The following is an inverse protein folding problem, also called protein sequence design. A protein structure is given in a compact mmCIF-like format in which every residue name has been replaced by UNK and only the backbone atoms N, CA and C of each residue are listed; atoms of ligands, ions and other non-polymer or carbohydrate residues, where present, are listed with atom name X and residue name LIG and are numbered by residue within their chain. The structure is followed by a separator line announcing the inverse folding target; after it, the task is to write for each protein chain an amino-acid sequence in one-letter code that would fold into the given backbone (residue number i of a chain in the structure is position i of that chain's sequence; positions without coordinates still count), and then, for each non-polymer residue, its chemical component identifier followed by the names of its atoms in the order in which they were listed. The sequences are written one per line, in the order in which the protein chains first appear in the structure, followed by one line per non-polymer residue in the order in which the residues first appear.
data_IF_357227952758
#
_entry.id   IF_357227952758
#
_cell.length_a   1.000
_cell.length_b   1.000
_cell.length_c   1.000
_cell.angle_alpha   90.00
_cell.angle_beta   90.00
_cell.angle_gamma   90.00
#
_symmetry.space_group_name_H-M   'P 1'
#
loop_
_entity.id
_entity.type
_entity.pdbx_description
1 polymer ?
#
# COMPACT_ATOMS: atom_id res chain seq x y z
N UNK A 1 -21.60 -23.93 -9.63
CA UNK A 1 -21.82 -22.71 -8.85
C UNK A 1 -21.88 -22.61 -7.54
N UNK A 2 -20.55 -22.05 -6.46
CA UNK A 2 -20.26 -22.33 -5.09
C UNK A 2 -20.55 -20.62 -4.96
N UNK A 3 -21.81 -20.54 -4.34
CA UNK A 3 -21.73 -19.04 -3.74
C UNK A 3 -20.68 -18.31 -3.31
N UNK A 4 -20.19 -17.76 -3.59
CA UNK A 4 -19.43 -16.76 -3.09
C UNK A 4 -20.20 -15.33 -1.62
N UNK A 5 -20.55 -16.13 -0.79
CA UNK A 5 -20.99 -15.82 0.37
C UNK A 5 -19.92 -14.33 0.55
N UNK A 6 -20.50 -13.02 0.69
CA UNK A 6 -19.99 -12.09 1.18
C UNK A 6 -20.05 -11.99 2.68
N UNK A 7 -18.16 -12.32 3.43
CA UNK A 7 -18.14 -12.36 4.71
C UNK A 7 -18.80 -11.41 5.76
N UNK A 8 -19.30 -12.81 6.90
CA UNK A 8 -20.37 -11.95 7.73
C UNK A 8 -19.41 -10.52 8.24
N UNK A 9 -20.32 -9.03 8.33
CA UNK A 9 -19.94 -8.17 8.40
C UNK A 9 -19.67 -7.84 10.01
N UNK A 10 -20.02 -9.18 10.77
CA UNK A 10 -19.65 -8.62 12.20
C UNK A 10 -18.19 -9.31 12.42
N UNK A 11 -17.47 -9.79 11.94
CA UNK A 11 -16.38 -10.17 12.76
C UNK A 11 -14.56 -9.40 13.10
N UNK A 12 -14.89 -8.20 12.70
CA UNK A 12 -14.06 -7.11 12.78
C UNK A 12 -15.12 -6.07 13.17
N UNK A 13 -15.22 -5.92 15.23
CA UNK A 13 -15.50 -5.01 15.77
C UNK A 13 -15.22 -3.87 15.56
N UNK A 14 -16.02 -2.90 15.08
CA UNK A 14 -15.52 -1.50 15.06
C UNK A 14 -14.84 -1.20 13.49
N UNK A 15 -14.84 -1.94 12.55
CA UNK A 15 -14.37 -1.95 10.94
C UNK A 15 -15.92 -1.53 10.38
N UNK A 16 -15.74 -0.50 9.57
CA UNK A 16 -16.94 0.26 8.97
C UNK A 16 -16.54 0.15 7.23
N UNK A 17 -17.10 -0.96 6.75
CA UNK A 17 -16.83 -0.90 5.23
C UNK A 17 -17.38 0.21 4.43
N UNK A 18 -16.42 1.05 3.79
CA UNK A 18 -16.66 2.42 3.39
C UNK A 18 -17.68 2.40 2.16
N UNK A 19 -18.69 1.85 2.23
CA UNK A 19 -19.46 1.21 0.56
C UNK A 19 -19.91 2.23 -0.39
N UNK A 20 -19.17 4.15 -0.23
CA UNK A 20 -19.60 4.75 -1.26
C UNK A 20 -18.15 5.12 -2.11
N UNK A 21 -17.23 4.65 -1.33
CA UNK A 21 -16.00 4.89 -1.78
C UNK A 21 -15.67 3.80 -3.22
N UNK A 22 -16.05 2.97 -3.02
CA UNK A 22 -15.87 1.81 -4.08
C UNK A 22 -17.22 1.46 -4.57
N UNK A 23 -17.00 1.99 -6.21
CA UNK A 23 -18.16 1.49 -7.22
C UNK A 23 -18.27 -0.36 -7.50
N UNK A 24 -19.93 -0.22 -7.55
CA UNK A 24 -19.91 -1.81 -7.56
C UNK A 24 -18.92 -3.00 -8.84
N UNK A 25 -19.00 -2.43 -9.85
CA UNK A 25 -17.73 -2.88 -10.25
C UNK A 25 -16.37 -3.27 -9.77
N UNK A 26 -16.16 -2.10 -8.95
CA UNK A 26 -14.82 -2.43 -8.68
C UNK A 26 -15.38 -3.78 -7.46
N UNK A 27 -16.33 -3.52 -6.54
CA UNK A 27 -16.55 -4.31 -5.68
C UNK A 27 -16.45 -5.46 -5.77
N UNK A 28 -17.20 -6.12 -7.41
CA UNK A 28 -17.50 -6.93 -7.51
C UNK A 28 -16.33 -7.71 -8.37
N UNK A 29 -15.32 -7.03 -8.90
CA UNK A 29 -13.56 -7.38 -9.36
C UNK A 29 -12.51 -7.88 -7.79
N UNK A 30 -12.98 -7.52 -6.75
CA UNK A 30 -12.50 -7.63 -5.39
C UNK A 30 -11.29 -6.33 -5.33
N UNK A 31 -11.80 -4.84 -5.52
CA UNK A 31 -11.80 -3.78 -4.57
C UNK A 31 -12.42 -3.92 -3.27
N UNK A 32 -12.05 -3.83 -2.10
CA UNK A 32 -12.78 -3.46 -1.21
C UNK A 32 -11.59 -2.57 -0.04
N UNK A 33 -12.60 -1.28 0.67
CA UNK A 33 -11.79 -0.75 1.56
C UNK A 33 -12.69 -0.42 2.69
N UNK A 34 -11.57 -0.84 3.81
CA UNK A 34 -11.98 -0.85 5.23
C UNK A 34 -12.10 0.35 5.75
N UNK A 35 -12.63 1.31 6.38
CA UNK A 35 -12.41 2.29 7.47
C UNK A 35 -11.89 2.03 8.60
N UNK A 36 -11.45 2.70 8.98
CA UNK A 36 -10.92 2.45 10.18
C UNK A 36 -10.37 1.44 10.83
N UNK A 37 -9.61 0.77 9.74
CA UNK A 37 -9.18 -0.61 10.33
C UNK A 37 -7.69 -0.40 11.42
N UNK A 38 -7.66 0.62 11.61
CA UNK A 38 -6.64 1.15 13.16
C UNK A 38 -7.19 2.01 13.67
N UNK A 39 -7.07 1.75 14.76
CA UNK A 39 -7.39 3.37 15.76
C UNK A 39 -6.45 4.34 15.84
N UNK A 40 -6.83 5.44 16.29
CA UNK A 40 -5.53 6.41 16.49
C UNK A 40 -4.26 5.80 17.59
N UNK A 41 -4.88 5.51 18.18
CA UNK A 41 -3.40 4.64 19.35
C UNK A 41 -2.71 3.71 18.54
N UNK A 42 -3.64 2.79 17.97
CA UNK A 42 -2.45 1.55 16.76
C UNK A 42 -2.04 2.11 15.89
N UNK A 43 -2.39 3.44 15.33
CA UNK A 43 -1.46 4.07 14.25
C UNK A 43 -0.29 4.71 14.85
N UNK A 44 -0.06 5.47 15.88
CA UNK A 44 0.65 6.04 16.66
C UNK A 44 1.76 4.90 17.07
N UNK A 45 1.13 3.51 17.20
CA UNK A 45 2.42 2.41 18.23
C UNK A 45 2.56 2.12 16.60
N UNK A 46 2.10 1.82 15.78
CA UNK A 46 2.60 1.48 14.36
C UNK A 46 3.68 2.15 13.66
N UNK A 47 3.39 3.43 13.79
CA UNK A 47 4.51 4.48 13.04
C UNK A 47 6.02 4.49 13.66
N UNK A 48 5.62 4.37 15.16
CA UNK A 48 6.69 4.19 16.39
C UNK A 48 7.72 3.34 15.83
N UNK A 49 7.01 2.06 15.61
CA UNK A 49 7.60 0.70 15.49
C UNK A 49 8.40 0.72 13.67
N UNK A 50 7.75 1.92 13.11
CA UNK A 50 8.28 1.71 11.72
C UNK A 50 9.53 2.54 11.31
N UNK A 51 9.38 3.65 12.52
CA UNK A 51 10.18 4.66 12.44
C UNK A 51 11.79 3.99 13.14
N UNK A 52 11.45 3.13 14.18
CA UNK A 52 12.60 2.06 14.77
C UNK A 52 13.06 1.42 13.84
N UNK A 53 12.19 0.82 13.06
CA UNK A 53 12.83 -0.66 12.01
C UNK A 53 14.31 0.36 10.89
N UNK A 54 15.17 -0.13 10.31
CA UNK A 54 15.92 -0.30 9.78
C UNK A 54 15.46 -0.33 7.79
N UNK A 55 15.57 0.95 7.61
CA UNK A 55 14.97 1.28 5.83
C UNK A 55 16.40 1.16 5.13
N UNK A 56 15.44 0.28 4.23
CA UNK A 56 16.08 0.34 2.59
C UNK A 56 15.68 1.70 1.83
N UNK A 57 16.99 2.21 1.50
CA UNK A 57 16.89 3.57 0.61
C UNK A 57 17.46 3.32 -0.87
N UNK A 58 17.42 1.90 -1.36
CA UNK A 58 17.67 1.58 -3.08
C UNK A 58 16.78 2.29 -3.98
N UNK A 59 15.64 2.85 -3.45
CA UNK A 59 14.52 2.80 -4.13
C UNK A 59 14.04 4.59 -4.23
N UNK A 60 13.50 4.89 -4.71
CA UNK A 60 12.98 6.27 -4.97
C UNK A 60 12.18 6.48 -3.31
N UNK A 61 11.67 6.06 -3.10
CA UNK A 61 10.71 6.02 -1.49
C UNK A 61 11.57 4.61 -0.86
N UNK A 62 11.76 4.84 0.69
CA UNK A 62 12.26 4.08 1.25
C UNK A 62 11.46 3.09 1.89
N UNK A 63 12.06 1.90 2.45
CA UNK A 63 11.18 0.79 1.97
C UNK A 63 12.14 -0.04 3.43
N UNK A 64 11.02 -1.20 3.87
CA UNK A 64 11.18 -2.20 4.62
C UNK A 64 11.01 -3.19 4.52
N UNK A 65 11.44 -4.33 4.28
CA UNK A 65 10.72 -5.80 4.03
C UNK A 65 10.64 -6.87 5.73
N UNK A 66 10.22 -7.57 6.01
CA UNK A 66 9.36 -8.60 7.10
C UNK A 66 9.25 -9.72 6.38
N UNK A 67 9.75 -11.04 6.86
CA UNK A 67 9.36 -12.07 6.55
C UNK A 67 10.09 -12.56 5.44
N UNK A 68 9.52 -11.99 3.77
CA UNK A 68 10.01 -11.61 2.87
C UNK A 68 10.34 -10.39 2.16
N UNK A 69 10.99 -10.68 1.12
CA UNK A 69 11.45 -9.53 0.22
C UNK A 69 11.46 -9.95 -1.17
N UNK A 70 10.51 -9.43 -2.27
CA UNK A 70 10.68 -9.60 -3.30
C UNK A 70 12.24 -9.52 -4.43
N UNK A 71 12.65 -10.38 -5.23
CA UNK A 71 13.54 -9.98 -5.98
C UNK A 71 13.22 -9.59 -7.17
N UNK A 72 13.68 -8.55 -7.56
CA UNK A 72 12.88 -7.75 -9.08
C UNK A 72 13.35 -8.97 -9.98
N UNK A 73 15.11 -9.04 -10.19
CA UNK A 73 15.71 -10.11 -10.97
C UNK A 73 15.02 -11.78 -11.27
N UNK A 74 14.84 -11.91 -10.32
CA UNK A 74 14.29 -13.41 -10.40
C UNK A 74 13.00 -13.47 -10.28
N UNK A 75 12.34 -12.69 -9.93
CA UNK A 75 10.69 -12.21 -9.84
C UNK A 75 10.41 -13.13 -8.65
N UNK A 76 10.72 -13.53 -7.72
CA UNK A 76 10.15 -14.71 -7.03
C UNK A 76 10.62 -14.02 -5.23
N UNK A 77 10.09 -14.20 -4.18
CA UNK A 77 10.51 -14.52 -2.98
C UNK A 77 11.10 -14.74 -2.41
N UNK A 78 12.14 -14.07 -1.21
CA UNK A 78 13.53 -14.58 -0.91
C UNK A 78 13.46 -14.08 0.66
N UNK A 79 13.37 -14.78 1.37
CA UNK A 79 13.42 -15.41 2.79
C UNK A 79 14.04 -13.75 3.68
N UNK A 80 13.83 -12.60 4.44
CA UNK A 80 14.96 -11.83 5.18
C UNK A 80 15.05 -12.12 6.26
N UNK A 81 15.55 -11.87 6.92
CA UNK A 81 15.88 -12.49 8.80
C UNK A 81 15.58 -12.01 9.68
N UNK A 82 14.69 -10.68 9.09
CA UNK A 82 14.21 -9.77 10.09
C UNK A 82 12.42 -10.56 10.12
N UNK A 83 11.71 -11.21 11.14
CA UNK A 83 10.30 -11.58 10.99
C UNK A 83 9.68 -10.09 10.85
N UNK A 84 8.46 -10.34 10.86
CA UNK A 84 8.03 -8.95 11.03
C UNK A 84 7.39 -8.41 12.71
N UNK A 85 7.18 -7.94 12.79
CA UNK A 85 7.17 -7.34 14.47
C UNK A 85 5.39 -7.67 14.63
N UNK A 86 5.49 -8.16 16.12
CA UNK A 86 4.32 -8.88 16.75
C UNK A 86 3.10 -7.51 16.31
N UNK A 87 3.37 -6.47 16.37
CA UNK A 87 1.74 -5.99 15.83
C UNK A 87 2.00 -5.91 14.75
N UNK A 88 2.57 -6.04 13.31
CA UNK A 88 1.84 -6.17 12.25
C UNK A 88 1.51 -7.60 12.03
N UNK A 89 2.05 -8.53 12.98
CA UNK A 89 1.35 -9.84 12.62
C UNK A 89 0.30 -9.85 13.68
N UNK A 90 -0.18 -9.22 14.65
CA UNK A 90 -1.39 -9.21 15.23
C UNK A 90 -2.51 -8.21 13.85
N UNK A 91 -1.83 -7.02 13.63
CA UNK A 91 -3.04 -6.47 12.67
C UNK A 91 -3.46 -7.49 11.14
N UNK A 92 -2.28 -8.16 10.45
CA UNK A 92 -2.65 -8.95 9.54
C UNK A 92 -3.64 -9.99 10.02
N UNK A 93 -3.01 -10.80 10.74
CA UNK A 93 -4.33 -11.70 11.97
C UNK A 93 -5.66 -11.13 11.69
N UNK A 94 -6.03 -9.70 12.15
CA UNK A 94 -7.06 -9.17 12.47
C UNK A 94 -7.73 -8.76 11.29
N UNK A 95 -7.19 -8.39 9.87
CA UNK A 95 -8.01 -8.05 8.88
C UNK A 95 -7.71 -9.30 7.83
N UNK A 96 -7.13 -10.56 8.15
CA UNK A 96 -7.36 -12.14 7.55
C UNK A 96 -8.51 -12.53 6.67
N UNK A 97 -10.05 -12.08 7.76
CA UNK A 97 -10.94 -12.68 7.32
C UNK A 97 -11.59 -12.01 5.96
N UNK A 98 -11.06 -10.55 5.71
CA UNK A 98 -11.55 -9.50 4.88
C UNK A 98 -11.00 -9.97 3.78
N UNK A 99 -9.73 -10.42 3.89
CA UNK A 99 -8.55 -10.44 2.71
C UNK A 99 -9.11 -11.69 2.36
N UNK A 100 -8.48 -12.76 3.08
CA UNK A 100 -7.89 -14.62 2.85
C UNK A 100 -8.99 -15.39 3.16
N UNK A 101 -10.25 -15.08 3.56
CA UNK A 101 -10.83 -15.85 4.72
C UNK A 101 -10.39 -16.57 5.95
N UNK A 102 -11.48 -17.39 6.42
CA UNK A 102 -10.91 -17.94 7.97
C UNK A 102 -9.75 -18.86 7.61
N UNK A 103 -9.75 -19.70 6.52
CA UNK A 103 -8.78 -20.57 6.12
C UNK A 103 -7.91 -19.98 5.77
N UNK A 104 -7.54 -18.95 5.35
CA UNK A 104 -6.49 -18.33 4.26
C UNK A 104 -5.14 -18.39 4.98
N UNK A 105 -4.50 -19.44 4.48
CA UNK A 105 -3.04 -20.33 4.50
C UNK A 105 -2.33 -20.17 6.00
N UNK A 106 -1.22 -20.30 6.16
CA UNK A 106 -0.04 -21.37 7.27
C UNK A 106 0.28 -20.00 7.57
N UNK A 107 0.50 -20.36 8.94
CA UNK A 107 1.33 -19.54 9.57
C UNK A 107 2.99 -19.42 8.60
N UNK A 108 3.75 -17.96 8.42
CA UNK A 108 4.93 -18.01 7.88
C UNK A 108 4.84 -17.63 6.62
N UNK A 109 3.67 -17.60 5.93
CA UNK A 109 3.73 -17.18 3.94
C UNK A 109 3.58 -16.00 4.09
N UNK A 110 3.45 -15.18 5.63
CA UNK A 110 3.36 -13.68 5.28
C UNK A 110 4.93 -12.83 4.94
N UNK A 111 4.43 -12.24 4.23
CA UNK A 111 4.89 -10.92 3.99
C UNK A 111 5.17 -9.44 3.96
N UNK A 112 5.44 -8.51 4.60
CA UNK A 112 5.20 -7.50 4.96
C UNK A 112 5.91 -6.63 4.03
N UNK A 113 6.17 -5.80 3.04
CA UNK A 113 6.10 -4.57 2.93
C UNK A 113 5.80 -3.28 3.27
N UNK A 114 6.86 -2.59 4.41
CA UNK A 114 6.61 -1.54 4.59
C UNK A 114 7.14 -0.12 3.26
N UNK A 115 5.89 0.82 3.03
CA UNK A 115 6.76 2.07 1.99
C UNK A 115 6.28 2.94 2.60
N UNK A 116 6.94 3.95 2.56
CA UNK A 116 6.99 5.43 2.60
C UNK A 116 6.94 5.98 1.43
N UNK A 117 5.94 7.20 1.60
CA UNK A 117 5.55 8.52 0.34
C UNK A 117 5.67 9.63 1.13
N UNK A 118 6.81 10.51 0.79
CA UNK A 118 6.57 11.48 1.23
C UNK A 118 6.26 12.37 -0.19
N UNK A 119 5.58 13.97 0.30
CA UNK A 119 4.93 14.90 -0.44
C UNK A 119 5.71 14.87 -1.85
N UNK A 120 4.76 14.55 -2.85
CA UNK A 120 5.90 14.26 -4.40
C UNK A 120 6.11 13.18 -4.47
N UNK A 121 6.26 11.95 -3.91
CA UNK A 121 6.43 11.00 -4.00
C UNK A 121 5.26 9.54 -4.57
N UNK A 122 5.35 9.07 -5.51
CA UNK A 122 4.53 7.48 -6.25
C UNK A 122 4.92 6.58 -6.15
N UNK A 123 4.23 5.68 -6.92
CA UNK A 123 4.70 4.56 -7.51
C UNK A 123 3.85 4.03 -8.64
N UNK A 124 4.64 3.81 -9.85
CA UNK A 124 4.10 3.68 -11.36
C UNK A 124 2.79 2.60 -11.04
N UNK A 125 2.09 2.49 -12.05
CA UNK A 125 1.57 1.97 -12.29
C UNK A 125 1.53 0.41 -12.57
N UNK A 126 1.26 -0.59 -11.68
CA UNK A 126 1.75 -2.27 -11.62
C UNK A 126 0.82 -3.24 -11.64
N UNK A 127 0.86 -4.76 -11.52
CA UNK A 127 0.69 -5.59 -11.24
C UNK A 127 1.28 -6.49 -10.50
N UNK A 128 1.30 -7.00 -9.33
CA UNK A 128 2.46 -7.59 -8.27
C UNK A 128 2.16 -8.94 -8.80
N UNK A 129 3.65 -9.32 -8.92
CA UNK A 129 3.92 -10.60 -9.60
C UNK A 129 3.21 -11.85 -9.10
N UNK A 130 2.23 -12.40 -10.32
CA UNK A 130 1.26 -13.44 -10.14
C UNK A 130 1.90 -15.14 -8.96
N UNK A 131 3.46 -14.99 -9.54
CA UNK A 131 3.53 -16.32 -9.56
C UNK A 131 4.76 -15.93 -7.87
N UNK A 132 4.97 -15.01 -7.53
CA UNK A 132 5.68 -14.21 -5.82
C UNK A 132 4.80 -14.60 -4.89
N UNK A 133 3.18 -13.91 -5.58
CA UNK A 133 2.00 -13.49 -4.45
C UNK A 133 0.98 -14.27 -4.90
N UNK A 134 0.38 -14.88 -3.56
CA UNK A 134 -0.81 -15.29 -3.72
C UNK A 134 -2.49 -14.61 -4.20
N UNK A 135 -3.13 -14.52 -4.03
CA UNK A 135 -4.30 -14.15 -3.93
C UNK A 135 -4.42 -12.95 -2.54
N UNK A 136 -5.09 -11.83 -2.80
CA UNK A 136 -5.23 -11.15 -1.68
C UNK A 136 -4.07 -10.39 -1.43
N UNK A 137 -4.25 -8.85 -1.79
CA UNK A 137 -3.47 -7.91 -0.80
C UNK A 137 -4.00 -7.17 -0.09
N UNK A 138 -3.23 -6.63 1.47
CA UNK A 138 -3.90 -5.55 1.85
C UNK A 138 -2.91 -4.20 2.07
N UNK A 139 -3.13 -3.12 2.03
CA UNK A 139 -2.13 -2.20 1.73
C UNK A 139 -2.62 -1.26 3.51
N UNK A 140 -2.42 -1.40 4.59
CA UNK A 140 -2.80 -0.19 5.57
C UNK A 140 -2.08 1.14 5.45
N UNK A 141 -2.49 2.15 5.48
CA UNK A 141 -2.42 3.37 5.10
C UNK A 141 -2.55 3.93 6.66
N UNK A 142 -1.27 4.52 6.80
CA UNK A 142 -1.09 5.30 7.93
C UNK A 142 -0.55 6.86 7.78
N UNK A 143 -0.65 7.52 9.05
CA UNK A 143 0.26 8.97 8.84
C UNK A 143 -1.26 9.75 7.54
N UNK A 144 -0.72 10.24 6.34
CA UNK A 144 -1.63 10.93 5.51
C UNK A 144 -2.34 10.17 4.33
N UNK A 145 -3.15 10.17 3.92
CA UNK A 145 -4.15 9.90 3.00
C UNK A 145 -3.58 10.24 1.73
N UNK A 146 -3.81 8.91 0.63
CA UNK A 146 -3.80 9.52 -0.74
C UNK A 146 -4.44 9.30 -1.93
N UNK A 147 -4.43 9.62 -2.72
CA UNK A 147 -5.56 8.81 -4.14
C UNK A 147 -4.79 7.74 -4.76
N UNK A 148 -4.95 7.02 -4.95
CA UNK A 148 -5.24 5.28 -5.79
C UNK A 148 -5.65 5.52 -6.99
N UNK A 149 -4.60 5.38 -8.37
CA UNK A 149 -5.13 4.74 -9.25
C UNK A 149 -5.65 3.44 -9.01
N UNK A 150 -6.41 2.69 -10.22
CA UNK A 150 -6.96 1.51 -10.53
C UNK A 150 -7.16 1.79 -11.95
N UNK A 151 -6.73 0.27 -12.67
CA UNK A 151 -6.88 0.66 -14.03
C UNK A 151 -7.24 -0.90 -14.85
N UNK A 152 -7.74 -1.37 -15.08
CA UNK A 152 -7.94 -2.85 -15.71
C UNK A 152 -7.16 -2.82 -16.51
N UNK A 153 -5.99 -3.71 -16.84
CA UNK A 153 -5.05 -3.84 -17.48
C UNK A 153 -5.55 -4.60 -18.76
N UNK A 154 -6.40 -4.39 -19.70
CA UNK A 154 -6.70 -4.89 -20.36
C UNK A 154 -5.39 -4.90 -22.09
N UNK A 155 -4.55 -6.04 -21.73
CA UNK A 155 -3.51 -5.70 -23.18
C UNK A 155 -3.76 -5.59 -24.88
N UNK A 156 -5.17 -5.65 -24.97
CA UNK A 156 -6.29 -5.53 -26.19
C UNK A 156 -7.13 -4.19 -26.08
N UNK A 157 -7.30 -3.94 -24.79
CA UNK A 157 -8.42 -2.62 -25.26
C UNK A 157 -7.77 -1.03 -24.56
N UNK A 158 -7.07 -0.49 -25.60
CA UNK A 158 -6.86 0.63 -25.48
C UNK A 158 -8.31 1.51 -24.75
N UNK A 159 -8.05 2.22 -23.83
CA UNK A 159 -8.77 3.54 -23.06
C UNK A 159 -10.08 2.82 -22.17
N UNK A 160 -9.66 1.41 -21.24
CA UNK A 160 -9.97 1.40 -20.15
C UNK A 160 -10.32 2.26 -18.73
N UNK A 161 -11.53 2.39 -18.13
CA UNK A 161 -11.58 3.64 -17.15
C UNK A 161 -10.61 2.97 -15.88
N UNK A 162 -10.31 4.71 -15.81
CA UNK A 162 -9.01 5.00 -14.37
C UNK A 162 -9.89 5.03 -13.51
N UNK A 163 -10.05 4.54 -12.33
CA UNK A 163 -10.75 4.59 -11.67
C UNK A 163 -9.77 5.11 -9.89
N UNK A 164 -9.88 6.07 -9.55
CA UNK A 164 -9.16 6.73 -8.95
C UNK A 164 -10.13 6.60 -7.44
N UNK A 165 -9.13 6.37 -6.23
CA UNK A 165 -10.18 5.67 -5.15
C UNK A 165 -9.00 6.46 -3.83
N UNK A 166 -10.00 7.59 -3.06
CA UNK A 166 -9.30 7.96 -2.00
C UNK A 166 -8.93 6.75 -0.55
N UNK A 167 -7.55 7.38 0.20
CA UNK A 167 -7.60 6.08 1.15
C UNK A 167 -6.91 6.83 1.81
N UNK A 168 -7.86 7.08 2.89
CA UNK A 168 -7.77 8.11 4.28
C UNK A 168 -6.96 7.39 4.98
N UNK A 169 -6.24 8.27 6.20
CA UNK A 169 -5.49 7.69 6.98
C UNK A 169 -6.16 6.29 7.89
N UNK A 170 -5.52 5.59 8.51
CA UNK A 170 -5.94 4.35 9.44
C UNK A 170 -7.08 3.13 8.71
N UNK A 171 -7.19 3.74 7.01
CA UNK A 171 -8.26 2.59 5.74
C UNK A 171 -6.75 1.45 5.46
N UNK A 172 -7.63 0.26 5.44
CA UNK A 172 -7.26 -1.23 4.59
C UNK A 172 -7.60 -0.85 3.02
N UNK A 173 -6.83 -0.58 2.29
CA UNK A 173 -7.59 -0.97 1.13
C UNK A 173 -7.05 -3.02 0.95
N UNK A 174 -7.79 -3.66 0.26
CA UNK A 174 -7.91 -5.06 -0.32
C UNK A 174 -8.11 -4.77 -1.54
N UNK A 175 -6.98 -5.89 -2.08
CA UNK A 175 -7.64 -6.01 -3.79
C UNK A 175 -7.66 -7.59 -3.95
N UNK A 176 -8.49 -8.52 -4.16
CA UNK A 176 -8.58 -10.08 -4.37
C UNK A 176 -9.07 -10.31 -5.80
N UNK A 177 -9.29 -11.61 -5.91
CA UNK A 177 -9.21 -11.74 -7.36
C UNK A 177 -9.09 -11.06 -8.31
N UNK A 178 -9.86 -10.45 -9.58
CA UNK A 178 -9.53 -9.69 -10.83
C UNK A 178 -8.86 -8.66 -9.90
N UNK A 179 -9.18 -7.85 -9.29
CA UNK A 179 -8.64 -6.65 -9.02
C UNK A 179 -7.57 -6.92 -8.62
N UNK A 180 -6.72 -8.04 -7.90
CA UNK A 180 -5.40 -8.53 -7.32
C UNK A 180 -4.57 -8.85 -8.46
N UNK A 181 -5.22 -9.53 -9.50
CA UNK A 181 -4.47 -10.35 -10.85
C UNK A 181 -4.46 -9.64 -12.18
N UNK A 182 -5.61 -8.72 -12.44
CA UNK A 182 -5.99 -7.70 -13.44
C UNK A 182 -5.89 -6.36 -13.77
N UNK A 183 -5.57 -6.09 -12.54
CA UNK A 183 -6.08 -4.11 -12.65
C UNK A 183 -4.64 -3.89 -11.98
N UNK A 184 -4.03 -2.85 -12.66
CA UNK A 184 -2.83 -2.16 -12.90
C UNK A 184 -3.49 -1.10 -11.06
N UNK A 185 -2.23 -1.14 -10.19
CA UNK A 185 -2.55 -0.05 -9.30
C UNK A 185 -1.09 1.34 -9.04
N UNK A 186 -1.39 2.12 -8.69
CA UNK A 186 -0.63 3.08 -8.63
C UNK A 186 -0.82 4.35 -8.10
N UNK A 187 -0.08 4.99 -7.73
CA UNK A 187 -0.24 6.40 -6.78
C UNK A 187 0.65 7.35 -7.46
N UNK A 188 0.08 8.56 -8.27
CA UNK A 188 0.76 9.49 -9.02
C UNK A 188 1.85 10.43 -8.23
N UNK A 189 3.00 10.70 -8.77
CA UNK A 189 3.72 11.70 -7.75
C UNK A 189 3.18 12.89 -7.82
N UNK A 190 2.68 13.68 -6.92
CA UNK A 190 2.31 14.44 -6.97
C UNK A 190 2.47 15.14 -5.30
N UNK A 191 1.60 16.62 -5.10
CA UNK A 191 1.89 17.12 -3.54
C UNK A 191 0.65 16.98 -3.07
N UNK A 192 -0.68 17.10 -3.48
CA UNK A 192 -1.59 16.94 -3.88
C UNK A 192 -2.45 16.28 -4.09
N UNK A 193 -3.64 15.67 -3.71
CA UNK A 193 -4.75 14.96 -4.63
C UNK A 193 -6.31 15.31 -4.71
N UNK A 194 -6.76 15.64 -5.87
CA UNK A 194 -8.45 16.56 -5.55
C UNK A 194 -9.47 15.30 -5.28
N UNK A 195 -9.84 15.21 -4.09
CA UNK A 195 -10.80 14.07 -3.45
C UNK A 195 -11.86 14.68 -3.08
N UNK A 196 -13.29 14.61 -3.84
CA UNK A 196 -14.64 15.28 -3.98
C UNK A 196 -14.77 16.88 -4.25
N UNK A 197 -13.82 16.92 -5.20
CA UNK A 197 -13.59 18.72 -5.45
C UNK A 197 -12.72 19.51 -4.59
N UNK A 198 -11.90 18.89 -3.80
CA UNK A 198 -11.71 19.35 -2.90
C UNK A 198 -10.33 19.13 -3.26
N UNK A 199 -8.73 20.39 -3.40
CA UNK A 199 -7.46 19.73 -3.14
C UNK A 199 -6.96 19.29 -2.02
N UNK A 200 -6.30 17.88 -1.28
CA UNK A 200 -5.95 17.68 -0.22
C UNK A 200 -4.55 17.53 -0.35
N UNK A 201 -3.40 18.19 0.09
CA UNK A 201 -1.99 18.27 0.48
C UNK A 201 -1.84 17.08 1.47
N UNK A 202 -1.30 15.89 -0.05
CA UNK A 202 -0.29 15.21 1.35
C UNK A 202 0.62 15.30 1.71
N UNK A 203 0.48 14.48 3.16
CA UNK A 203 1.61 14.42 4.04
C UNK A 203 2.22 13.24 3.98
N UNK A 204 3.60 12.86 5.16
CA UNK A 204 3.77 11.55 5.04
C UNK A 204 3.11 10.49 4.87
N UNK A 205 2.94 9.30 4.44
CA UNK A 205 2.15 8.36 4.34
C UNK A 205 2.88 7.21 4.51
N UNK A 206 2.65 6.32 5.18
CA UNK A 206 3.24 4.88 5.38
C UNK A 206 2.08 3.90 4.71
N UNK A 207 2.66 3.06 4.21
CA UNK A 207 1.47 1.87 3.71
C UNK A 207 2.19 0.09 4.22
N UNK A 208 1.27 0.11 5.20
CA UNK A 208 2.41 -1.30 5.28
C UNK A 208 1.37 -2.32 4.67
N UNK A 209 1.62 -3.01 3.46
CA UNK A 209 1.54 -3.74 2.38
C UNK A 209 1.95 -5.40 2.91
N UNK A 210 0.23 -5.86 3.33
CA UNK A 210 0.50 -7.62 3.48
C UNK A 210 0.14 -8.39 2.31
N UNK A 211 0.92 -9.15 2.00
CA UNK A 211 0.89 -10.29 1.02
C UNK A 211 1.46 -11.93 1.37
N UNK A 212 0.59 -12.68 0.89
CA UNK A 212 1.06 -14.15 1.54
C UNK A 212 1.75 -14.90 0.16
N UNK A 213 2.76 -15.59 0.47
CA UNK A 213 3.41 -16.71 -1.02
C UNK A 213 2.23 -17.20 -1.27
N UNK A 214 2.68 -17.97 -2.66
CA UNK A 214 1.61 -18.77 -3.01
C UNK A 214 2.37 -20.09 -2.42
N UNK A 215 1.34 -21.13 -2.60
CA UNK A 215 1.26 -23.05 -2.71
C UNK A 215 2.76 -23.32 -3.52
N UNK A 216 3.71 -23.90 -3.14
CA UNK A 216 4.76 -24.35 -3.96
C UNK A 216 4.23 -24.80 -5.51
N UNK A 217 4.94 -24.46 -6.26
CA UNK A 217 4.57 -25.02 -7.95
C UNK A 217 4.28 -24.66 -9.03
N UNK A 218 3.60 -24.34 -10.03
CA UNK A 218 3.12 -23.34 -10.83
C UNK A 218 1.68 -22.43 -10.79
N UNK A 219 1.77 -21.37 -11.20
CA UNK A 219 0.92 -20.15 -10.56
C UNK A 219 -0.05 -20.64 -11.09
N UNK A 220 -1.39 -20.64 -10.41
CA UNK A 220 -2.93 -21.14 -10.20
C UNK A 220 -3.55 -19.42 -9.99
N UNK A 221 -3.07 -18.60 -10.71
CA UNK A 221 -4.50 -17.39 -10.08
C UNK A 221 -5.81 -17.34 -10.94
N UNK A 222 -5.61 -18.02 -11.60
CA UNK A 222 -6.89 -17.78 -12.76
C UNK A 222 -6.90 -16.81 -13.80
N UNK A 223 -5.97 -16.09 -14.23
CA UNK A 223 -5.86 -15.60 -15.13
C UNK A 223 -4.35 -15.24 -15.97
N UNK A 224 -4.89 -16.45 -17.07
CA UNK A 224 -3.60 -16.83 -17.66
C UNK A 224 -2.96 -15.85 -18.63
N UNK A 225 -3.73 -15.08 -19.38
CA UNK A 225 -4.07 -13.44 -19.94
C UNK A 225 -2.47 -12.86 -19.13
N UNK A 226 -3.13 -12.63 -17.73
CA UNK A 226 -2.57 -11.70 -17.34
C UNK A 226 -0.92 -11.61 -16.43
N UNK A 227 -1.01 -13.09 -16.51
CA UNK A 227 -0.06 -13.90 -15.53
C UNK A 227 1.38 -13.79 -16.28
N UNK A 228 2.23 -13.60 -15.41
CA UNK A 228 3.40 -13.37 -15.65
C UNK A 228 4.36 -14.56 -15.76
N UNK A 229 3.76 -15.50 -14.82
CA UNK A 229 4.54 -16.56 -14.46
C UNK A 229 4.17 -17.85 -15.16
N UNK A 230 2.88 -17.66 -16.34
CA UNK A 230 2.86 -18.46 -17.11
C UNK A 230 3.69 -18.75 -18.45
N UNK A 231 4.50 -18.13 -18.51
CA UNK A 231 5.29 -17.97 -19.95
C UNK A 231 4.29 -17.32 -21.13
N UNK A 232 3.12 -17.68 -20.67
CA UNK A 232 1.98 -17.41 -22.31
C UNK A 232 2.51 -15.67 -22.24
N UNK A 233 2.02 -14.80 -20.90
CA UNK A 233 1.93 -13.53 -21.38
C UNK A 233 3.80 -12.89 -21.45
N UNK A 234 3.31 -12.04 -22.59
CA UNK A 234 4.43 -11.49 -23.24
C UNK A 234 5.37 -10.10 -22.16
N UNK A 235 6.50 -10.48 -22.43
CA UNK A 235 7.35 -9.60 -21.43
C UNK A 235 6.45 -8.35 -21.31
N UNK A 236 6.42 -7.43 -20.78
CA UNK A 236 6.32 -5.55 -20.83
C UNK A 236 7.85 -5.12 -20.98
N UNK A 237 7.48 -4.64 -22.06
CA UNK A 237 8.91 -3.96 -22.66
C UNK A 237 8.69 -2.38 -21.67
N UNK A 238 9.99 -1.86 -20.95
CA UNK A 238 9.53 -1.07 -20.16
C UNK A 238 9.27 0.20 -21.52
N UNK A 239 8.74 0.71 -20.95
CA UNK A 239 8.14 1.64 -21.99
C UNK A 239 9.23 3.10 -21.53
N UNK A 240 10.26 2.81 -22.03
CA UNK A 240 11.18 4.57 -21.93
C UNK A 240 10.78 5.56 -21.91
N UNK A 241 10.60 6.16 -21.01
CA UNK A 241 10.45 7.49 -20.69
C UNK A 241 11.65 8.07 -21.50
N UNK A 242 11.45 8.82 -21.81
CA UNK A 242 12.81 9.51 -22.80
C UNK A 242 12.75 10.92 -21.78
N UNK A 243 13.83 10.70 -20.95
CA UNK A 243 14.14 11.65 -19.44
C UNK A 243 15.73 12.15 -19.47
N UNK A 244 16.62 12.81 -20.11
CA UNK A 244 17.43 13.82 -19.68
C UNK A 244 18.48 13.13 -19.09
N UNK A 245 19.50 12.95 -19.47
CA UNK A 245 20.58 12.86 -18.82
C UNK A 245 21.29 13.54 -17.74
N UNK A 246 21.81 12.90 -16.45
CA UNK A 246 22.10 14.10 -15.37
C UNK A 246 22.11 13.34 -14.43
N UNK A 247 23.58 12.35 -14.29
CA UNK A 247 23.85 11.44 -12.99
C UNK A 247 24.14 11.96 -11.70
N UNK A 248 23.07 12.00 -10.77
CA UNK A 248 23.68 12.29 -9.30
C UNK A 248 23.25 11.48 -8.51
N UNK A 249 24.53 10.48 -7.82
CA UNK A 249 24.16 9.51 -7.00
C UNK A 249 22.93 10.18 -6.15
N UNK A 250 22.22 9.15 -5.09
CA UNK A 250 21.49 9.58 -4.53
C UNK A 250 22.19 10.09 -3.28
N UNK A 251 21.77 11.10 -2.04
CA UNK A 251 22.42 10.99 -0.79
C UNK A 251 22.58 10.04 -0.31
N UNK A 252 23.61 9.89 0.54
CA UNK A 252 23.59 8.21 1.40
C UNK A 252 22.43 8.59 2.77
N UNK A 253 21.89 7.44 3.17
CA UNK A 253 21.05 7.27 4.09
C UNK A 253 21.70 7.33 5.11
N UNK A 254 22.30 8.75 5.66
CA UNK A 254 22.55 8.79 7.36
C UNK A 254 21.75 9.01 8.48
N UNK A 255 21.64 7.90 9.02
CA UNK A 255 20.47 7.94 9.80
C UNK A 255 20.95 8.95 11.01
N UNK A 256 21.87 9.39 10.87
CA UNK A 256 21.48 11.18 12.09
C UNK A 256 20.85 12.44 11.54
N UNK A 257 20.51 12.62 10.50
CA UNK A 257 19.82 13.64 9.79
C UNK A 257 18.24 13.64 9.94
N UNK A 258 17.77 13.08 10.10
CA UNK A 258 16.26 13.69 10.24
C UNK A 258 15.49 13.67 11.47
N UNK A 259 15.79 14.48 12.61
CA UNK A 259 15.45 15.38 13.27
C UNK A 259 15.09 16.61 13.07
N UNK A 260 14.41 16.94 12.08
CA UNK A 260 13.53 18.47 11.57
C UNK A 260 12.59 19.05 12.76
N UNK A 261 13.26 19.47 14.04
CA UNK A 261 12.62 20.05 14.83
C UNK A 261 11.64 20.90 14.44
N UNK A 262 10.18 20.29 14.23
CA UNK A 262 9.28 21.29 14.04
C UNK A 262 8.75 22.24 15.45
N UNK A 263 9.74 23.26 15.53
CA UNK A 263 9.48 24.07 16.78
C UNK A 263 8.44 25.65 15.58
N UNK A 264 7.18 24.88 16.50
CA UNK A 264 5.82 25.55 16.63
C UNK A 264 6.38 26.67 17.76
N UNK A 265 6.59 27.73 17.24
CA UNK A 265 7.44 29.14 18.05
C UNK A 265 5.64 29.45 18.59
N UNK A 266 4.85 29.44 19.16
CA UNK A 266 3.42 29.73 20.25
C UNK A 266 4.31 31.57 20.21
N UNK A 267 3.95 32.47 19.45
CA UNK A 267 4.08 33.91 19.88
C UNK A 267 2.80 34.11 20.53
N UNK A 268 3.15 34.26 21.72
CA UNK A 268 2.15 35.31 22.73
C UNK A 268 2.12 36.61 22.95
N UNK A 269 1.29 37.26 22.01
CA UNK A 269 0.77 38.65 22.33
C UNK A 269 1.28 38.85 23.72
N UNK A 270 1.93 40.04 23.88
CA UNK A 270 2.32 40.96 25.50
C UNK A 270 1.68 41.70 25.51
N UNK A 271 0.48 42.02 26.74
CA UNK A 271 -0.26 43.05 26.82
C UNK A 271 0.24 43.81 27.56
N UNK A 272 -0.57 45.21 27.07
CA UNK A 272 0.22 46.41 27.54
C UNK A 272 0.33 47.05 28.52
N UNK A 273 1.15 47.69 28.52
CA UNK A 273 2.35 48.10 29.97
C UNK A 273 1.66 49.50 30.10
N UNK A 274 0.95 49.52 30.97
CA UNK A 274 0.42 50.88 31.77
C UNK A 274 1.57 51.28 32.81
N UNK A 275 1.64 52.78 33.25
CA UNK A 275 2.66 53.41 33.91
C UNK A 275 4.18 54.13 33.80
N UNK A 276 4.05 54.80 33.63
CA UNK A 276 4.18 56.35 34.27
C UNK A 276 4.61 57.59 33.80
N UNK A 277 4.23 58.46 33.92
CA UNK A 277 4.50 59.97 34.66
C UNK A 277 5.70 60.41 34.42
#
# INVERSE_FOLDING_TARGET
MTDLQTPPQDIIRGVRPAQRAVNATLQSDGVNLVLDAVSEEEETDLLALVDAGRWDCSLSRRVQHYGHRFAYSTKTCVPVAEPPPPAFTRLAERIRPVCWGADGGRDGDLQCTVNEYLPGQGISPHIDAHGAFGDGLVAVTLGAGCAIRLQRNRRHEAGAPIHTLWLPPRSALVLSGAARYVYTHGIVSRKGDLVDGEWRLRGRRVSLTFRRLPPPGPCACGFPESCDASGTAPKLLPTRLRGSAGGAEPPGCDAKKTVCASRVGVNIPGGPNKYKT
#
